data_IF_075094405311
#
_entry.id   IF_075094405311
#
_cell.length_a   1.000
_cell.length_b   1.000
_cell.length_c   1.000
_cell.angle_alpha   90.00
_cell.angle_beta   90.00
_cell.angle_gamma   90.00
#
_symmetry.space_group_name_H-M   'P 1'
#
loop_
_entity.id
_entity.type
_entity.pdbx_description
1 polymer ?
#
# COMPACT_ATOMS: atom_id res chain seq x y z
N UNK A 1 -11.89 23.58 -0.38
CA UNK A 1 -12.53 22.10 -0.30
C UNK A 1 -11.80 20.87 -0.99
N UNK A 2 -10.65 20.90 0.19
CA UNK A 2 -9.57 20.21 -0.45
C UNK A 2 -9.08 19.02 0.45
N UNK A 3 -9.55 18.36 1.08
CA UNK A 3 -10.05 17.04 1.57
C UNK A 3 -10.11 16.25 1.24
N UNK A 4 -10.76 15.79 0.47
CA UNK A 4 -11.42 14.84 -0.82
C UNK A 4 -9.53 14.69 -1.61
N UNK A 5 -9.16 15.79 -1.82
CA UNK A 5 -8.08 15.96 -2.47
C UNK A 5 -6.82 14.52 -1.57
N UNK A 6 -6.35 15.12 -1.12
CA UNK A 6 -5.87 14.57 0.03
C UNK A 6 -6.27 12.88 0.51
N UNK A 7 -7.16 12.55 0.36
CA UNK A 7 -7.69 11.15 0.73
C UNK A 7 -7.95 10.23 -0.63
N UNK A 8 -8.08 10.88 -2.09
CA UNK A 8 -8.09 10.04 -3.52
C UNK A 8 -6.31 9.94 -4.03
N UNK A 9 -5.74 10.82 -3.86
CA UNK A 9 -4.41 10.98 -4.38
C UNK A 9 -3.46 9.72 -3.60
N UNK A 10 -3.40 9.39 -2.69
CA UNK A 10 -2.36 8.94 -1.76
C UNK A 10 -2.95 6.96 -2.07
N UNK A 11 -4.01 6.85 -2.09
CA UNK A 11 -4.96 5.68 -2.50
C UNK A 11 -4.42 5.33 -3.71
N UNK A 12 -4.65 5.91 -4.52
CA UNK A 12 -4.25 5.76 -6.04
C UNK A 12 -2.93 5.81 -6.49
N UNK A 13 -1.95 6.60 -5.98
CA UNK A 13 -0.85 6.40 -5.67
C UNK A 13 0.20 4.82 -5.40
N UNK A 14 -0.71 4.69 -3.91
CA UNK A 14 -0.49 2.55 -3.48
C UNK A 14 -1.50 1.92 -4.46
N UNK A 15 -2.17 1.75 -5.01
CA UNK A 15 -2.62 0.88 -5.94
C UNK A 15 -1.37 0.87 -7.19
N UNK A 16 -1.07 2.20 -7.48
CA UNK A 16 -0.07 2.41 -8.50
C UNK A 16 1.42 1.62 -8.40
N UNK A 17 1.81 1.88 -7.18
CA UNK A 17 2.74 1.38 -6.05
C UNK A 17 2.65 -0.22 -6.36
N UNK A 18 1.69 -0.63 -5.80
CA UNK A 18 1.79 -2.24 -5.88
C UNK A 18 1.74 -2.42 -7.25
N UNK A 19 1.01 -2.43 -8.32
CA UNK A 19 1.13 -2.08 -9.63
C UNK A 19 2.50 -2.49 -10.48
N UNK A 20 3.45 -1.68 -10.16
CA UNK A 20 4.63 -1.03 -10.61
C UNK A 20 5.57 -2.57 -9.37
N UNK A 21 4.93 -2.90 -8.57
CA UNK A 21 6.05 -3.83 -7.74
C UNK A 21 5.63 -5.76 -8.24
N UNK A 22 4.58 -5.73 -8.43
CA UNK A 22 4.03 -6.92 -9.22
C UNK A 22 4.09 -7.49 -10.45
N UNK A 23 4.53 -5.91 -11.43
CA UNK A 23 3.86 -6.16 -13.23
C UNK A 23 5.59 -5.39 -13.30
N UNK A 24 6.05 -4.89 -13.15
CA UNK A 24 7.60 -3.86 -13.73
C UNK A 24 8.86 -4.10 -13.20
N UNK A 25 9.02 -5.14 -12.24
CA UNK A 25 10.06 -5.71 -11.75
C UNK A 25 10.96 -4.37 -11.47
N UNK A 26 10.81 -3.64 -10.65
CA UNK A 26 11.45 -2.27 -10.54
C UNK A 26 13.44 -2.85 -10.00
N UNK A 27 14.34 -1.85 -10.43
CA UNK A 27 15.67 -2.62 -10.36
C UNK A 27 15.59 -2.24 -8.63
N UNK A 28 14.89 -1.43 -7.84
CA UNK A 28 15.31 -0.98 -6.25
C UNK A 28 14.22 -0.72 -5.62
N UNK A 29 13.61 -2.10 -5.01
CA UNK A 29 12.12 -1.72 -4.25
C UNK A 29 12.54 -0.50 -3.12
N UNK A 30 13.87 -0.81 -2.29
CA UNK A 30 14.08 -0.16 -1.31
C UNK A 30 13.63 1.21 -1.36
N UNK A 31 14.53 1.58 -2.49
CA UNK A 31 14.92 3.81 -2.79
C UNK A 31 13.46 3.85 -3.07
N UNK A 32 12.72 3.22 -4.25
CA UNK A 32 11.50 3.67 -4.35
C UNK A 32 10.48 3.73 -3.23
N UNK A 33 10.40 2.96 -2.14
CA UNK A 33 9.98 3.08 -1.40
C UNK A 33 10.19 4.23 -0.16
N UNK A 34 11.55 4.51 0.31
CA UNK A 34 11.83 5.75 0.72
C UNK A 34 12.16 6.79 0.14
N UNK A 35 11.78 7.02 -1.13
CA UNK A 35 11.73 8.25 -1.81
C UNK A 35 9.90 8.83 -2.13
N UNK A 36 9.15 7.76 -2.07
CA UNK A 36 7.79 7.83 -2.40
C UNK A 36 6.90 7.72 -0.82
N UNK A 37 7.46 7.21 0.10
CA UNK A 37 6.37 6.75 1.41
C UNK A 37 6.10 8.45 1.80
N UNK A 38 6.00 9.40 1.74
CA UNK A 38 5.21 10.54 2.45
C UNK A 38 4.29 10.71 1.54
N UNK A 39 4.36 10.32 0.17
CA UNK A 39 3.00 10.61 -0.62
C UNK A 39 2.23 9.46 -0.56
N UNK A 40 2.72 8.14 -0.25
CA UNK A 40 1.82 6.72 -0.34
C UNK A 40 1.06 6.91 1.14
N UNK A 41 1.76 7.87 2.10
CA UNK A 41 1.24 7.80 3.38
C UNK A 41 0.42 9.12 3.77
N UNK A 42 0.55 10.17 2.74
CA UNK A 42 0.18 11.45 3.52
C UNK A 42 -1.52 11.33 3.79
N UNK A 43 -2.47 10.91 3.37
CA UNK A 43 -3.70 10.54 4.12
C UNK A 43 -3.95 10.07 5.27
N UNK A 44 -3.20 8.87 5.68
CA UNK A 44 -3.44 8.43 7.15
C UNK A 44 -1.98 9.36 7.84
N UNK A 45 -1.04 10.24 7.54
CA UNK A 45 -0.67 10.84 8.43
C UNK A 45 -1.39 12.32 8.84
N UNK A 46 -2.05 12.67 8.13
CA UNK A 46 -3.18 13.82 8.34
C UNK A 46 -4.10 13.37 9.10
N UNK A 47 -4.39 12.40 8.95
CA UNK A 47 -5.80 11.32 9.69
C UNK A 47 -5.04 11.22 11.28
N UNK A 48 -3.90 11.03 11.22
CA UNK A 48 -3.12 10.65 12.54
C UNK A 48 -2.55 11.36 13.31
N UNK A 49 -3.13 12.98 12.86
CA UNK A 49 -1.93 14.05 13.02
C UNK A 49 -1.83 14.82 14.89
N UNK A 50 -2.83 13.80 15.53
CA UNK A 50 -2.95 13.73 16.76
C UNK A 50 -2.69 12.42 17.91
N UNK A 51 -2.09 11.48 17.16
CA UNK A 51 -1.91 10.27 17.51
C UNK A 51 -0.62 10.81 18.42
N UNK A 52 -0.08 9.77 19.37
CA UNK A 52 1.45 10.07 20.13
C UNK A 52 2.31 8.80 19.46
N UNK A 53 1.65 7.70 18.89
CA UNK A 53 2.15 7.08 17.95
C UNK A 53 2.28 7.07 16.48
N UNK A 54 1.74 8.17 15.94
CA UNK A 54 1.47 8.63 14.62
C UNK A 54 2.28 7.69 13.98
N UNK A 55 3.28 7.45 14.03
CA UNK A 55 4.89 7.16 13.10
C UNK A 55 4.55 5.75 12.89
N UNK A 56 4.27 4.96 13.79
CA UNK A 56 4.24 3.05 13.61
C UNK A 56 2.64 3.30 13.11
N UNK A 57 1.35 3.80 13.42
CA UNK A 57 0.23 4.08 13.04
C UNK A 57 0.19 4.16 11.52
N UNK A 58 0.52 5.17 10.99
CA UNK A 58 0.78 5.27 9.36
C UNK A 58 1.71 4.61 8.69
N UNK A 59 2.76 4.12 8.96
CA UNK A 59 3.53 2.92 8.71
C UNK A 59 2.95 1.67 8.21
N UNK A 60 2.01 1.53 9.48
CA UNK A 60 1.17 -0.13 9.56
C UNK A 60 0.01 0.57 8.89
N UNK A 61 -1.00 1.26 8.58
CA UNK A 61 -1.53 1.25 8.05
C UNK A 61 -1.19 1.46 6.62
N UNK A 62 0.14 2.07 6.09
CA UNK A 62 0.23 2.35 4.80
C UNK A 62 0.54 0.52 4.42
N UNK A 63 1.40 0.06 4.83
CA UNK A 63 1.97 -1.06 4.58
C UNK A 63 0.80 -2.62 4.95
N UNK A 64 -0.23 -2.29 5.40
CA UNK A 64 -1.48 -3.32 5.30
C UNK A 64 -2.32 -3.05 4.16
N UNK A 65 -2.79 -1.50 3.84
CA UNK A 65 -3.32 -1.17 2.47
C UNK A 65 -2.49 -2.05 1.13
N UNK A 66 -0.96 -1.48 1.29
CA UNK A 66 -0.13 -2.38 0.24
C UNK A 66 -0.54 -3.67 0.52
N UNK A 67 -0.47 -4.22 1.15
CA UNK A 67 -0.89 -5.74 0.94
C UNK A 67 -2.27 -6.58 1.24
N UNK A 68 -3.28 -5.50 1.56
CA UNK A 68 -4.29 -5.65 0.59
C UNK A 68 -4.11 -5.72 -0.86
N UNK A 69 -3.61 -4.65 -1.44
CA UNK A 69 -3.78 -4.11 -2.58
C UNK A 69 -3.02 -5.54 -3.63
N UNK A 70 -1.85 -6.39 -2.95
CA UNK A 70 -0.71 -7.04 -3.68
C UNK A 70 -1.43 -8.37 -3.33
N UNK A 71 -2.25 -8.86 -2.42
CA UNK A 71 -2.94 -10.01 -2.02
C UNK A 71 -4.00 -10.54 -3.52
N UNK A 72 -5.17 -9.58 -3.73
CA UNK A 72 -5.35 -10.27 -5.50
C UNK A 72 -4.56 -10.49 -6.46
N UNK A 73 -3.28 -9.55 -6.16
CA UNK A 73 -1.95 -9.89 -7.95
C UNK A 73 -1.10 -11.22 -7.68
N UNK A 74 -1.47 -11.86 -6.74
CA UNK A 74 -1.09 -13.01 -6.44
C UNK A 74 0.44 -12.79 -5.55
N UNK A 75 0.60 -12.33 -4.77
CA UNK A 75 1.85 -11.43 -3.94
C UNK A 75 1.21 -10.85 -3.01
N UNK A 76 2.21 -10.92 -1.77
CA UNK A 76 2.21 -10.66 -0.17
C UNK A 76 3.17 -9.45 0.44
N UNK A 77 2.79 -8.89 0.74
CA UNK A 77 4.11 -7.96 1.76
C UNK A 77 4.99 -8.78 2.21
N UNK A 78 4.64 -9.78 2.84
CA UNK A 78 5.77 -10.52 3.16
C UNK A 78 6.70 -10.87 2.78
N UNK A 79 6.89 -11.42 1.28
CA UNK A 79 7.59 -11.81 0.67
C UNK A 79 8.42 -10.40 -0.01
N UNK A 80 8.36 -9.13 0.42
CA UNK A 80 8.84 -7.80 0.02
C UNK A 80 10.00 -8.10 1.14
N UNK A 81 9.38 -8.11 2.20
CA UNK A 81 10.00 -8.12 3.67
C UNK A 81 10.99 -9.22 3.66
N UNK A 82 10.85 -10.53 3.80
CA UNK A 82 11.59 -11.65 3.39
C UNK A 82 13.29 -11.38 2.81
N UNK A 83 12.62 -10.64 1.66
CA UNK A 83 14.00 -10.34 0.67
C UNK A 83 14.44 -8.85 0.56
N UNK A 84 14.00 -8.18 2.19
CA UNK A 84 14.39 -7.25 2.70
C UNK A 84 14.44 -5.64 1.84
N UNK A 85 13.36 -5.88 0.88
CA UNK A 85 12.82 -4.74 0.20
C UNK A 85 11.76 -3.69 0.67
N UNK A 86 11.21 -4.52 1.54
CA UNK A 86 9.91 -3.18 2.57
C UNK A 86 10.56 -3.52 3.99
N UNK A 87 10.18 -2.45 4.29
CA UNK A 87 10.17 -2.72 5.99
C UNK A 87 8.76 -3.56 6.61
N UNK A 88 8.75 -4.32 7.88
CA UNK A 88 7.52 -4.94 8.26
C UNK A 88 6.34 -4.16 9.16
N UNK A 89 5.27 -4.84 9.10
CA UNK A 89 4.48 -3.58 9.58
C UNK A 89 4.92 -3.85 11.35
N UNK A 90 5.04 -2.77 11.85
CA UNK A 90 5.68 -2.56 13.44
C UNK A 90 4.62 -3.54 14.16
N UNK A 91 5.40 -4.20 15.37
CA UNK A 91 4.47 -4.71 15.90
C UNK A 91 3.15 -3.95 17.09
N UNK A 92 3.84 -2.41 17.31
CA UNK A 92 3.31 -1.49 17.93
C UNK A 92 2.05 -1.22 17.36
N UNK A 93 1.60 -1.46 16.33
CA UNK A 93 0.87 -1.17 15.17
C UNK A 93 -0.93 -1.89 15.92
N UNK A 94 -1.70 -0.53 15.98
CA UNK A 94 -3.22 -1.55 16.80
C UNK A 94 -4.11 -0.67 15.72
N UNK A 95 -4.03 -1.68 14.52
CA UNK A 95 -5.23 -0.80 13.51
C UNK A 95 -6.18 -2.21 13.17
N UNK A 96 -7.90 -1.49 13.34
CA UNK A 96 -8.87 -1.86 12.04
C UNK A 96 -8.37 -0.80 10.71
N UNK A 97 -7.99 -1.75 9.75
CA UNK A 97 -8.11 -0.88 8.24
C UNK A 97 -9.45 -0.95 8.32
N UNK A 98 -10.34 0.05 7.97
CA UNK A 98 -11.63 -0.44 7.34
C UNK A 98 -11.06 0.46 5.53
N UNK A 99 -10.63 -0.85 5.21
CA UNK A 99 -9.82 -1.38 4.02
C UNK A 99 -11.21 -0.59 2.65
N UNK A 100 -11.22 0.55 2.38
CA UNK A 100 -12.19 1.14 1.49
C UNK A 100 -12.34 0.26 0.48
N UNK A 101 -13.62 -0.55 0.54
CA UNK A 101 -14.34 -1.54 -0.72
C UNK A 101 -14.49 -1.21 -2.00
N UNK A 102 -13.87 -0.42 -2.43
CA UNK A 102 -14.26 -0.13 -4.13
C UNK A 102 -13.68 -1.39 -4.67
N UNK A 103 -15.32 -1.69 -5.09
CA UNK A 103 -15.24 -3.12 -5.48
C UNK A 103 -14.52 -3.10 -7.01
N UNK A 104 -14.96 -1.97 -7.85
CA UNK A 104 -14.25 -1.97 -8.55
C UNK A 104 -13.00 -1.69 -9.14
N UNK A 105 -12.00 -1.48 -8.30
CA UNK A 105 -10.52 -1.54 -8.42
C UNK A 105 -10.41 -3.20 -8.29
N UNK A 106 -10.81 -3.62 -7.04
CA UNK A 106 -10.16 -5.10 -6.82
C UNK A 106 -10.47 -5.89 -7.75
N UNK A 107 -12.05 -5.73 -8.37
CA UNK A 107 -12.52 -6.96 -9.48
C UNK A 107 -11.76 -6.28 -11.03
N UNK A 108 -11.07 -5.18 -10.87
CA UNK A 108 -10.15 -5.13 -11.98
C UNK A 108 -8.34 -5.75 -11.83
N UNK A 109 -8.12 -5.07 -10.81
CA UNK A 109 -6.73 -6.34 -10.44
C UNK A 109 -7.09 -7.40 -10.33
N UNK A 110 -8.05 -8.27 -9.91
CA UNK A 110 -8.14 -9.65 -9.73
C UNK A 110 -8.23 -10.33 -11.41
N UNK A 111 -8.48 -9.44 -12.23
CA UNK A 111 -9.29 -9.79 -13.93
C UNK A 111 -7.56 -9.44 -14.84
N UNK A 112 -6.83 -8.69 -14.30
CA UNK A 112 -5.18 -8.87 -14.62
C UNK A 112 -4.53 -9.48 -13.92
N UNK A 113 -4.57 -9.99 -12.76
CA UNK A 113 -3.91 -11.33 -12.43
C UNK A 113 -4.00 -12.67 -13.22
N UNK A 114 -5.54 -12.89 -13.45
CA UNK A 114 -5.93 -13.69 -14.30
C UNK A 114 -5.96 -14.42 -15.32
N UNK A 115 -5.75 -12.60 -15.52
CA UNK A 115 -4.86 -12.98 -17.18
C UNK A 115 -2.93 -13.29 -17.36
N UNK A 116 -2.27 -13.32 -16.32
CA UNK A 116 -1.30 -13.61 -16.20
C UNK A 116 -0.67 -14.89 -15.68
N UNK A 117 -1.85 -15.74 -15.29
CA UNK A 117 -2.47 -17.22 -15.50
C UNK A 117 -2.55 -18.19 -15.77
N UNK A 118 -2.70 -17.42 -17.41
CA UNK A 118 -3.21 -18.56 -18.87
C UNK A 118 -1.79 -18.40 -19.53
N UNK A 119 -1.98 -19.94 -19.74
CA UNK A 119 -0.64 -20.28 -20.49
C UNK A 119 -0.89 -20.43 -22.23
#
# INVERSE_FOLDING_TARGET
MDEGRHFRLPKSLRNLFCVILCFCNPTDVRKLWTEFYSALSEDFEFQLAGDPNKEAQVLGKTLTDIDYHLQPMGSSLQSFVDANKLPPIPDTFVGEVVLDLNSFVADEMRFLAREKTKP
#
